data_IF_417802784532
#
_entry.id   IF_417802784532
#
_cell.length_a   1.000
_cell.length_b   1.000
_cell.length_c   1.000
_cell.angle_alpha   90.00
_cell.angle_beta   90.00
_cell.angle_gamma   90.00
#
_symmetry.space_group_name_H-M   'P 1'
#
loop_
_entity.id
_entity.type
_entity.pdbx_description
1 polymer ?
#
# COMPACT_ATOMS: atom_id res chain seq x y z
N UNK A 1 -5.67 33.69 -8.16
CA UNK A 1 -6.03 32.86 -9.17
C UNK A 1 -7.03 31.49 -9.00
N UNK A 2 -8.80 31.99 -8.17
CA UNK A 2 -9.37 30.93 -7.91
C UNK A 2 -10.09 30.24 -9.70
N UNK A 3 -10.38 31.07 -10.65
CA UNK A 3 -10.41 30.91 -11.89
C UNK A 3 -9.86 29.55 -12.37
N UNK A 4 -8.01 29.56 -12.32
CA UNK A 4 -7.54 28.73 -13.02
C UNK A 4 -7.67 27.44 -12.37
N UNK A 5 -7.97 27.38 -11.09
CA UNK A 5 -8.86 25.56 -10.24
C UNK A 5 -9.99 25.26 -11.00
N UNK A 6 -10.39 26.14 -11.54
CA UNK A 6 -12.22 25.52 -12.29
C UNK A 6 -11.89 24.83 -13.65
N UNK A 7 -10.44 25.24 -14.30
CA UNK A 7 -9.96 24.49 -15.82
C UNK A 7 -9.60 23.40 -15.58
N UNK A 8 -8.99 22.86 -14.10
CA UNK A 8 -8.09 21.50 -14.07
C UNK A 8 -9.11 20.40 -13.73
N UNK A 9 -8.93 19.50 -13.89
CA UNK A 9 -9.34 18.52 -12.55
C UNK A 9 -8.57 17.66 -12.18
N UNK A 10 -8.60 17.14 -11.10
CA UNK A 10 -7.50 15.83 -10.18
C UNK A 10 -8.11 14.40 -10.80
N UNK A 11 -6.90 13.19 -11.17
CA UNK A 11 -7.29 12.13 -11.31
C UNK A 11 -6.50 11.82 -10.18
N UNK A 12 -7.20 11.40 -8.98
CA UNK A 12 -6.37 10.35 -8.14
C UNK A 12 -5.59 9.10 -8.60
N UNK A 13 -4.57 8.56 -7.90
CA UNK A 13 -4.11 7.34 -8.16
C UNK A 13 -5.02 6.34 -8.42
N UNK A 14 -4.92 5.09 -8.41
CA UNK A 14 -5.83 3.98 -8.54
C UNK A 14 -5.38 3.03 -7.41
N UNK A 15 -5.84 2.52 -6.86
CA UNK A 15 -5.43 1.73 -5.28
C UNK A 15 -6.51 0.02 -5.93
N UNK A 16 -5.04 -1.19 -5.87
CA UNK A 16 -5.52 -2.22 -5.95
C UNK A 16 -4.94 -2.83 -4.72
N UNK A 17 -5.79 -3.61 -4.11
CA UNK A 17 -5.43 -4.15 -2.39
C UNK A 17 -6.15 -5.66 -2.60
N UNK A 18 -5.11 -6.42 -2.74
CA UNK A 18 -5.32 -7.76 -1.78
C UNK A 18 -5.41 -8.19 -0.12
N UNK A 19 -6.11 -9.31 0.05
CA UNK A 19 -6.59 -9.63 1.85
C UNK A 19 -6.66 -10.87 2.01
N UNK A 20 -6.17 -10.89 2.80
CA UNK A 20 -6.50 -12.20 3.22
C UNK A 20 -7.45 -12.27 4.43
N UNK A 21 -8.23 -11.09 4.75
CA UNK A 21 -9.58 -11.14 5.80
C UNK A 21 -10.36 -10.14 4.56
N UNK A 22 -11.46 -10.83 4.09
CA UNK A 22 -12.81 -10.55 3.47
C UNK A 22 -13.57 -9.25 4.48
N UNK A 23 -13.67 -9.37 5.50
CA UNK A 23 -14.41 -8.44 5.77
C UNK A 23 -13.61 -6.65 6.27
N UNK A 24 -12.19 -6.71 6.37
CA UNK A 24 -11.15 -5.53 6.30
C UNK A 24 -11.25 -5.60 5.15
N UNK A 25 -10.55 -6.37 3.97
CA UNK A 25 -10.74 -5.57 2.70
C UNK A 25 -11.93 -4.63 2.09
N UNK A 26 -13.38 -5.50 3.01
CA UNK A 26 -14.41 -4.60 2.35
C UNK A 26 -14.50 -3.17 2.50
N UNK A 27 -14.05 -3.20 3.98
CA UNK A 27 -13.85 -1.64 4.84
C UNK A 27 -13.18 -1.08 3.97
N UNK A 28 -11.93 -1.15 4.13
CA UNK A 28 -10.50 -0.61 2.87
C UNK A 28 -11.52 -0.20 1.88
N UNK A 29 -12.26 -0.84 1.13
CA UNK A 29 -12.44 -0.65 -0.30
C UNK A 29 -13.54 0.39 -0.10
N UNK A 30 -14.67 0.12 0.64
CA UNK A 30 -15.67 1.52 1.29
C UNK A 30 -14.91 2.50 1.61
N UNK A 31 -14.10 2.36 2.08
CA UNK A 31 -13.44 4.11 3.01
C UNK A 31 -12.79 4.36 1.72
N UNK A 32 -12.11 3.62 0.83
CA UNK A 32 -11.27 4.71 -0.27
C UNK A 32 -12.48 5.43 -0.93
N UNK A 33 -13.51 4.62 -1.71
CA UNK A 33 -14.74 5.04 -2.13
C UNK A 33 -15.37 6.41 -1.97
N UNK A 34 -15.39 6.51 -0.36
CA UNK A 34 -15.38 7.41 0.83
C UNK A 34 -14.94 8.70 0.24
N UNK A 35 -13.64 8.52 0.16
CA UNK A 35 -12.47 9.73 0.06
C UNK A 35 -12.41 9.69 -1.51
N UNK A 36 -13.10 9.10 -2.70
CA UNK A 36 -13.19 9.60 -4.19
C UNK A 36 -12.12 8.80 -4.60
N UNK A 37 -11.30 8.10 -3.91
CA UNK A 37 -10.83 6.96 -4.64
C UNK A 37 -11.01 5.71 -5.45
N UNK A 38 -10.46 5.28 -6.39
CA UNK A 38 -10.70 4.20 -7.47
C UNK A 38 -10.29 3.30 -6.67
N UNK A 39 -10.89 2.25 -6.36
CA UNK A 39 -10.07 1.46 -5.22
C UNK A 39 -11.01 -0.27 -6.08
N UNK A 40 -10.20 -0.94 -6.08
CA UNK A 40 -10.58 -2.46 -6.34
C UNK A 40 -9.79 -3.53 -5.44
N UNK A 41 -10.96 -4.17 -4.15
CA UNK A 41 -9.88 -5.22 -3.45
C UNK A 41 -10.29 -6.69 -3.89
N UNK A 42 -9.35 -7.23 -3.98
CA UNK A 42 -9.33 -8.67 -4.35
C UNK A 42 -9.13 -9.68 -2.69
N UNK A 43 -9.99 -10.87 -2.45
CA UNK A 43 -9.59 -11.16 -1.32
C UNK A 43 -8.81 -12.40 -2.04
N UNK A 44 -7.20 -12.82 -1.23
CA UNK A 44 -6.35 -14.20 -1.34
C UNK A 44 -6.04 -14.14 -0.25
N UNK A 45 -5.52 -15.32 0.55
CA UNK A 45 -4.82 -15.67 1.37
C UNK A 45 -3.43 -15.51 1.45
N UNK A 46 -2.67 -15.13 1.97
CA UNK A 46 -1.50 -14.49 2.15
C UNK A 46 -0.43 -15.05 0.96
N UNK A 47 -0.70 -17.13 1.37
CA UNK A 47 0.06 -17.78 0.75
C UNK A 47 -0.77 -18.18 -1.05
N UNK A 48 -1.64 -17.56 -1.25
CA UNK A 48 -1.93 -17.59 -2.53
C UNK A 48 -1.52 -16.27 -3.49
N UNK A 49 -1.54 -15.03 -2.72
CA UNK A 49 -1.31 -13.68 -3.39
C UNK A 49 0.13 -13.47 -4.35
N UNK A 50 1.15 -14.28 -3.73
CA UNK A 50 2.52 -14.39 -4.69
C UNK A 50 2.24 -15.12 -5.96
N UNK A 51 1.32 -15.92 -5.68
CA UNK A 51 0.73 -16.72 -7.27
C UNK A 51 -0.12 -16.30 -8.00
N UNK A 52 -0.52 -14.94 -7.97
CA UNK A 52 -1.59 -14.46 -8.51
C UNK A 52 -1.19 -13.15 -8.80
N UNK A 53 -0.83 -12.43 -7.88
CA UNK A 53 -0.59 -11.22 -8.11
C UNK A 53 -0.13 -10.78 -9.64
N UNK A 54 0.82 -11.20 -10.27
CA UNK A 54 0.99 -11.00 -11.92
C UNK A 54 0.23 -10.89 -12.38
N UNK A 55 -0.86 -11.99 -12.53
CA UNK A 55 -1.97 -12.04 -13.65
C UNK A 55 -2.72 -10.63 -13.30
N UNK A 56 -3.03 -10.54 -11.39
CA UNK A 56 -3.96 -9.96 -11.08
C UNK A 56 -3.83 -8.08 -11.84
N UNK A 57 -1.99 -7.81 -11.43
CA UNK A 57 -1.93 -6.35 -11.73
C UNK A 57 -2.18 -6.75 -13.30
N UNK A 58 -1.89 -7.28 -14.27
CA UNK A 58 -2.14 -7.34 -15.90
C UNK A 58 -3.77 -7.09 -15.70
N UNK A 59 -4.28 -7.62 -15.12
CA UNK A 59 -6.09 -7.41 -15.31
C UNK A 59 -7.03 -6.13 -14.63
N UNK A 60 -5.81 -5.64 -14.05
CA UNK A 60 -6.26 -4.16 -12.85
C UNK A 60 -5.21 -3.41 -12.94
N UNK A 61 -5.62 -2.76 -13.48
CA UNK A 61 -4.44 -1.63 -14.02
C UNK A 61 -4.41 -0.71 -12.67
N UNK A 62 -3.76 -0.18 -11.70
CA UNK A 62 -3.45 0.38 -10.38
C UNK A 62 -1.95 1.22 -10.40
N UNK A 63 -2.14 2.25 -9.77
CA UNK A 63 -0.83 3.04 -9.69
C UNK A 63 -0.66 2.97 -8.11
N UNK A 64 -1.35 2.10 -7.22
CA UNK A 64 -0.62 1.97 -6.04
C UNK A 64 -1.32 0.41 -5.62
N UNK A 65 -0.35 -0.45 -5.07
CA UNK A 65 -1.00 -1.64 -4.82
C UNK A 65 -0.79 -2.35 -2.95
N UNK A 66 -1.93 -2.44 -2.72
CA UNK A 66 -1.48 -2.72 -1.71
C UNK A 66 -1.86 -4.57 -0.91
N UNK A 67 -1.01 -4.94 -0.15
CA UNK A 67 -0.68 -6.56 0.35
C UNK A 67 -0.67 -6.76 1.59
N UNK A 68 -2.29 -6.56 1.65
CA UNK A 68 -1.98 -6.82 3.49
C UNK A 68 -2.77 -8.33 3.86
N UNK A 69 -3.62 -8.41 5.14
CA UNK A 69 -3.88 -10.14 5.45
C UNK A 69 -2.99 -9.77 7.06
N UNK A 70 -3.21 -11.55 7.53
CA UNK A 70 -2.86 -11.95 8.85
C UNK A 70 -0.91 -12.30 8.78
N UNK A 71 -0.69 -11.75 9.57
CA UNK A 71 0.94 -11.84 10.11
C UNK A 71 1.19 -12.34 11.83
N UNK A 72 2.21 -12.30 11.96
CA UNK A 72 2.26 -12.49 13.57
C UNK A 72 3.39 -13.10 13.47
N UNK A 73 4.80 -12.49 14.80
CA UNK A 73 5.53 -13.36 15.56
C UNK A 73 5.02 -14.73 16.14
N UNK A 74 5.61 -15.61 15.66
CA UNK A 74 5.87 -17.51 15.96
C UNK A 74 6.30 -17.03 17.88
N UNK A 75 5.69 -17.40 18.60
CA UNK A 75 5.74 -17.59 19.63
C UNK A 75 7.02 -18.42 20.52
N UNK A 76 7.97 -18.28 21.06
CA UNK A 76 9.16 -18.53 21.18
C UNK A 76 10.26 -18.05 20.06
N UNK A 77 9.65 -17.90 19.03
CA UNK A 77 11.00 -17.29 18.03
C UNK A 77 11.76 -16.40 18.37
N UNK A 78 13.13 -15.83 18.75
CA UNK A 78 13.60 -14.43 18.85
C UNK A 78 14.32 -13.70 17.67
N UNK A 79 15.02 -14.60 17.17
CA UNK A 79 15.19 -14.04 15.49
C UNK A 79 14.29 -13.35 14.83
N UNK A 80 14.61 -12.29 14.81
CA UNK A 80 13.55 -11.08 13.81
C UNK A 80 14.19 -10.94 12.62
N UNK A 81 15.31 -11.60 12.32
CA UNK A 81 15.82 -11.04 11.26
C UNK A 81 15.14 -12.74 10.46
N UNK A 82 15.08 -13.50 10.86
CA UNK A 82 14.46 -14.77 10.13
C UNK A 82 13.21 -14.53 9.88
N UNK A 83 12.74 -15.30 8.77
CA UNK A 83 11.71 -15.53 8.01
C UNK A 83 10.93 -16.83 8.81
N UNK A 84 11.50 -17.58 9.21
CA UNK A 84 10.58 -18.56 10.00
C UNK A 84 10.40 -18.50 11.52
N UNK A 85 10.19 -16.80 11.76
CA UNK A 85 9.86 -16.33 13.37
C UNK A 85 8.80 -15.74 12.97
N UNK A 86 8.24 -15.41 11.62
CA UNK A 86 6.64 -15.04 10.98
C UNK A 86 5.96 -16.18 10.60
N UNK A 87 4.32 -15.63 10.67
CA UNK A 87 3.75 -16.46 10.03
C UNK A 87 3.64 -16.52 8.25
N UNK A 88 3.63 -15.27 8.18
CA UNK A 88 3.18 -14.94 6.73
C UNK A 88 3.93 -13.68 5.60
N UNK A 89 5.06 -13.42 7.01
CA UNK A 89 6.20 -12.48 5.99
C UNK A 89 6.70 -12.89 4.80
N UNK A 90 6.78 -14.51 4.88
CA UNK A 90 7.37 -14.91 3.55
C UNK A 90 6.72 -14.57 2.10
N UNK A 91 5.02 -14.77 2.31
CA UNK A 91 4.81 -14.39 1.11
C UNK A 91 3.79 -12.97 1.13
N UNK A 92 4.20 -12.10 1.55
CA UNK A 92 4.31 -10.34 1.55
C UNK A 92 5.82 -10.15 0.60
N UNK A 93 6.64 -10.65 0.92
CA UNK A 93 8.02 -10.09 0.40
C UNK A 93 7.93 -11.19 -1.13
N UNK A 94 7.62 -12.37 -1.48
CA UNK A 94 7.28 -12.90 -2.56
C UNK A 94 6.12 -11.93 -3.49
N UNK A 95 5.12 -11.94 -2.94
CA UNK A 95 4.08 -11.21 -3.70
C UNK A 95 5.04 -9.63 -3.93
N UNK A 96 5.51 -8.84 -3.29
CA UNK A 96 6.26 -7.35 -3.48
C UNK A 96 7.53 -7.76 -4.88
N UNK A 97 8.46 -9.28 -4.43
CA UNK A 97 9.40 -9.40 -5.46
C UNK A 97 8.35 -9.65 -6.94
N UNK A 98 7.17 -10.89 -6.87
CA UNK A 98 6.64 -10.85 -8.32
C UNK A 98 6.06 -9.96 -8.85
N UNK A 99 5.50 -8.71 -8.09
CA UNK A 99 4.86 -6.96 -8.20
C UNK A 99 6.40 -5.98 -8.99
N UNK A 100 7.36 -6.63 -8.39
CA UNK A 100 8.23 -5.61 -8.91
C UNK A 100 9.04 -6.09 -10.06
N UNK A 101 8.55 -7.67 -10.33
CA UNK A 101 9.08 -8.30 -11.82
C UNK A 101 8.00 -7.93 -12.96
N UNK A 102 6.84 -7.49 -12.31
CA UNK A 102 5.83 -7.01 -13.33
C UNK A 102 6.16 -5.34 -14.11
N UNK A 103 6.39 -4.26 -12.72
CA UNK A 103 6.67 -3.08 -12.47
C UNK A 103 7.69 -2.73 -11.80
N UNK A 104 9.09 -2.48 -12.32
CA UNK A 104 10.29 -2.26 -11.69
C UNK A 104 10.25 -1.12 -10.79
N UNK A 105 9.84 -0.18 -11.52
CA UNK A 105 9.98 1.01 -10.93
C UNK A 105 9.01 1.79 -10.14
N UNK A 106 10.03 1.84 -8.70
CA UNK A 106 8.91 2.51 -7.71
C UNK A 106 7.82 3.11 -7.50
N UNK A 107 7.98 4.27 -8.31
CA UNK A 107 6.88 5.65 -8.53
C UNK A 107 6.15 5.55 -9.60
N UNK A 108 6.14 3.88 -10.50
CA UNK A 108 4.81 3.80 -11.39
C UNK A 108 4.02 2.80 -10.83
N UNK A 109 4.68 1.62 -9.81
CA UNK A 109 3.95 0.88 -8.74
C UNK A 109 4.46 1.04 -7.47
N UNK A 110 3.33 2.06 -6.69
CA UNK A 110 3.68 2.51 -5.05
C UNK A 110 3.16 0.87 -4.58
N UNK A 111 4.04 0.47 -3.72
CA UNK A 111 3.82 -0.53 -2.62
C UNK A 111 3.49 -0.40 -0.95
N UNK A 112 2.70 -0.84 -0.42
CA UNK A 112 2.15 -0.82 0.60
C UNK A 112 2.15 -2.50 0.47
N UNK A 113 3.10 -3.39 1.76
CA UNK A 113 2.62 -4.54 2.14
C UNK A 113 2.97 -4.71 3.67
N UNK A 114 2.80 -5.42 4.07
CA UNK A 114 2.42 -6.25 5.47
C UNK A 114 1.18 -6.55 6.13
N UNK A 115 1.69 -6.76 7.34
CA UNK A 115 0.17 -6.72 8.63
C UNK A 115 0.76 -6.70 9.85
N UNK A 116 0.06 -6.91 10.74
CA UNK A 116 0.47 -6.90 12.54
C UNK A 116 1.36 -7.55 12.25
N UNK A 117 3.23 -7.01 13.17
CA UNK A 117 4.04 -7.30 13.78
C UNK A 117 4.90 -8.24 12.51
N UNK A 118 4.78 -7.65 11.31
CA UNK A 118 5.44 -8.39 9.90
C UNK A 118 6.78 -7.65 10.07
N UNK A 119 7.66 -9.03 8.98
CA UNK A 119 9.18 -8.58 9.04
C UNK A 119 9.05 -7.05 8.02
N UNK A 120 9.55 -5.96 8.74
CA UNK A 120 9.21 -4.85 8.14
C UNK A 120 10.63 -4.88 7.03
N UNK A 121 11.66 -4.96 7.59
CA UNK A 121 12.67 -4.88 7.14
C UNK A 121 13.25 -5.49 5.56
N UNK A 122 12.65 -6.79 6.20
CA UNK A 122 12.62 -7.69 4.55
C UNK A 122 11.39 -7.82 3.63
N UNK A 123 10.23 -7.09 4.23
CA UNK A 123 9.33 -6.75 2.62
C UNK A 123 10.19 -5.42 2.04
N UNK A 124 10.55 -3.82 2.94
CA UNK A 124 11.73 -3.35 2.47
C UNK A 124 12.26 -3.54 1.70
N UNK A 125 13.23 -4.35 1.84
CA UNK A 125 14.25 -4.91 1.05
C UNK A 125 13.88 -5.46 -0.35
N UNK A 126 12.62 -6.46 -0.27
CA UNK A 126 11.93 -6.69 -1.32
C UNK A 126 11.53 -5.85 -2.59
N UNK A 127 11.13 -4.63 -2.11
CA UNK A 127 11.19 -3.77 -3.12
C UNK A 127 9.80 -3.01 -2.39
N UNK A 128 9.15 -2.94 -1.51
CA UNK A 128 8.35 -2.22 -1.05
C UNK A 128 8.58 -0.54 -1.19
N UNK A 129 7.00 0.12 -1.13
CA UNK A 129 7.65 1.27 -1.03
C UNK A 129 7.57 1.75 0.80
N UNK A 130 6.22 0.95 1.02
CA UNK A 130 6.08 1.46 2.68
C UNK A 130 5.58 -0.57 3.16
N UNK A 131 6.08 -0.34 4.47
CA UNK A 131 6.10 -1.75 5.16
C UNK A 131 5.32 -1.20 6.26
N UNK A 132 4.34 -2.37 6.89
CA UNK A 132 4.14 -2.43 8.26
C UNK A 132 5.28 -3.09 9.77
N UNK A 133 4.95 -2.45 10.74
CA UNK A 133 5.18 -2.91 11.81
C UNK A 133 7.23 -2.76 12.00
N UNK A 134 7.18 -1.92 11.84
CA UNK A 134 8.90 -1.39 12.24
C UNK A 134 9.43 -2.16 13.81
N UNK A 135 8.57 -1.72 14.58
CA UNK A 135 8.31 -2.35 15.91
C UNK A 135 7.95 -3.83 16.48
N UNK A 136 7.78 -4.44 15.24
CA UNK A 136 7.05 -5.73 15.46
C UNK A 136 5.90 -5.89 16.23
N UNK A 137 4.88 -4.93 16.03
CA UNK A 137 3.17 -4.24 16.91
C UNK A 137 2.11 -4.27 16.65
N UNK A 138 1.35 -4.74 16.59
CA UNK A 138 -0.25 -4.47 16.08
C UNK A 138 -0.23 -2.69 15.68
N UNK A 139 -0.91 -3.37 14.44
CA UNK A 139 -0.97 -1.50 13.67
C UNK A 139 -2.34 -1.86 13.61
N UNK A 140 -2.54 -0.23 13.49
CA UNK A 140 -4.15 0.28 13.48
C UNK A 140 -4.69 -0.45 12.08
N UNK A 141 -5.69 -0.52 11.75
CA UNK A 141 -6.18 -1.02 10.67
C UNK A 141 -6.91 -0.50 9.62
N UNK A 142 -6.68 1.31 9.89
CA UNK A 142 -6.58 2.14 9.28
C UNK A 142 -5.52 3.25 8.82
N UNK A 143 -4.70 2.73 9.27
CA UNK A 143 -2.98 3.11 8.77
C UNK A 143 -2.72 3.20 7.82
N UNK A 144 -2.79 1.61 6.73
CA UNK A 144 -2.38 1.39 5.12
C UNK A 144 -3.73 2.40 4.99
N UNK A 145 -4.83 2.77 4.96
CA UNK A 145 -5.67 3.53 4.08
C UNK A 145 -5.53 4.96 4.07
N UNK A 146 -5.08 5.28 5.09
CA UNK A 146 -4.38 6.77 5.02
C UNK A 146 -3.10 7.65 4.63
N UNK A 147 -2.38 6.34 4.84
CA UNK A 147 -1.01 6.38 3.71
C UNK A 147 -0.93 6.46 1.90
N UNK A 148 -2.14 5.23 2.20
CA UNK A 148 -2.54 4.94 0.48
C UNK A 148 -3.35 6.49 -0.04
N UNK A 149 -4.46 7.01 1.23
CA UNK A 149 -5.20 8.24 0.27
C UNK A 149 -4.00 9.43 0.67
N UNK A 150 -2.75 9.75 0.92
CA UNK A 150 -1.80 10.82 0.87
C UNK A 150 -1.07 10.73 -0.75
N UNK A 151 -0.86 9.39 -0.60
CA UNK A 151 -0.26 8.83 -1.94
C UNK A 151 -0.78 9.44 -3.17
N UNK A 152 -2.72 8.80 -3.24
CA UNK A 152 -3.20 8.85 -4.28
C UNK A 152 -3.37 10.70 -4.14
N UNK A 153 -3.68 11.04 -3.80
CA UNK A 153 -3.72 13.13 -4.05
C UNK A 153 -2.49 13.05 -3.85
N UNK A 154 -1.49 13.19 -3.84
CA UNK A 154 -0.31 13.84 -4.14
C UNK A 154 0.01 13.59 -4.82
N UNK A 155 0.46 15.32 -6.02
CA UNK A 155 0.86 15.13 -7.72
C UNK A 155 1.87 14.07 -7.75
N UNK A 156 2.24 13.59 -9.07
CA UNK A 156 3.39 12.90 -9.82
C UNK A 156 4.44 13.61 -9.30
N UNK A 157 4.64 15.01 -9.66
CA UNK A 157 6.08 15.78 -9.65
C UNK A 157 6.53 15.70 -8.40
N UNK A 158 5.30 15.72 -6.97
CA UNK A 158 5.88 15.84 -5.66
C UNK A 158 6.42 14.98 -4.79
N UNK A 159 7.47 14.29 -4.19
CA UNK A 159 7.76 13.52 -3.31
C UNK A 159 6.45 13.36 -2.00
N UNK A 160 6.25 12.28 -1.67
CA UNK A 160 5.49 11.86 -0.26
C UNK A 160 6.82 12.01 0.67
N UNK A 161 6.70 13.10 1.85
CA UNK A 161 7.39 12.92 2.95
C UNK A 161 7.02 12.06 3.63
N UNK A 162 7.75 10.50 3.97
CA UNK A 162 7.50 9.68 4.56
C UNK A 162 6.83 9.73 6.42
N UNK A 163 7.77 10.94 6.42
CA UNK A 163 7.11 11.41 7.70
C UNK A 163 6.46 12.20 8.47
N UNK A 164 5.61 12.65 7.32
CA UNK A 164 4.44 13.83 7.41
C UNK A 164 3.23 12.66 7.24
N UNK A 165 3.44 11.61 6.35
CA UNK A 165 2.40 10.77 5.97
C UNK A 165 2.27 10.13 7.65
N UNK A 166 3.51 9.63 8.24
CA UNK A 166 3.34 8.77 9.31
C UNK A 166 2.45 9.49 10.49
N UNK A 167 2.93 11.23 10.57
CA UNK A 167 2.22 11.83 11.64
C UNK A 167 0.68 11.54 11.66
N UNK A 168 0.05 11.31 10.27
CA UNK A 168 -1.80 10.94 10.24
C UNK A 168 -1.95 9.72 10.37
N UNK A 169 -0.92 8.69 10.79
CA UNK A 169 -1.26 7.51 11.05
C UNK A 169 -1.96 7.33 12.61
N UNK A 170 -2.64 6.21 13.22
CA UNK A 170 -2.68 5.89 14.25
C UNK A 170 -1.88 5.81 15.19
N UNK A 171 -1.07 4.12 14.62
CA UNK A 171 0.32 3.83 15.48
C UNK A 171 1.57 4.54 15.19
N UNK A 172 1.87 5.52 13.88
CA UNK A 172 2.74 6.59 14.14
C UNK A 172 3.73 5.48 12.97
N UNK A 173 5.34 5.88 13.83
CA UNK A 173 6.41 5.73 13.32
C UNK A 173 6.36 3.93 13.92
N UNK A 174 6.12 3.72 14.32
CA UNK A 174 6.58 2.46 15.61
C UNK A 174 5.65 1.13 14.72
N UNK A 175 4.57 1.82 14.22
CA UNK A 175 3.52 0.62 13.60
C UNK A 175 3.85 0.66 12.03
N UNK A 176 4.10 1.74 11.43
CA UNK A 176 4.59 1.75 9.79
C UNK A 176 5.73 2.68 9.58
N UNK A 177 6.38 2.40 8.31
CA UNK A 177 7.03 2.81 7.85
C UNK A 177 7.72 2.86 6.50
N UNK A 178 8.58 3.38 5.62
CA UNK A 178 8.41 3.32 4.66
C UNK A 178 10.24 4.13 4.00
N UNK A 179 10.08 4.25 1.93
CA UNK A 179 10.85 4.67 1.77
C UNK A 179 10.72 6.07 0.80
N UNK A 180 11.37 6.82 0.51
CA UNK A 180 10.79 8.18 -0.57
C UNK A 180 10.28 7.82 -1.11
N UNK A 181 8.75 8.47 -1.92
CA UNK A 181 8.26 7.51 -2.76
C UNK A 181 7.19 9.33 -3.55
N UNK A 182 7.25 8.89 -4.99
CA UNK A 182 6.52 9.89 -5.52
C UNK A 182 4.98 9.88 -5.65
N UNK A 183 4.34 10.97 -5.62
CA UNK A 183 2.61 11.18 -5.46
C UNK A 183 2.22 10.21 -6.86
N UNK A 184 0.60 10.11 -6.53
CA UNK A 184 0.43 9.34 -7.51
C UNK A 184 -1.36 9.93 -8.56
N UNK A 185 -1.37 11.23 -8.01
CA UNK A 185 -1.92 12.13 -8.48
C UNK A 185 -2.06 12.86 -10.19
N UNK A 186 -2.60 12.77 -11.17
CA UNK A 186 -2.52 13.81 -11.77
C UNK A 186 -3.61 15.00 -12.15
N UNK A 187 -2.86 15.90 -12.78
CA UNK A 187 -3.73 16.90 -12.82
C UNK A 187 -4.23 17.08 -14.67
N UNK A 188 -5.42 16.95 -14.81
CA UNK A 188 -5.73 16.98 -16.12
C UNK A 188 -6.47 18.48 -16.66
N UNK A 189 -6.30 18.58 -18.05
CA UNK A 189 -6.74 20.03 -18.29
C UNK A 189 -7.48 20.14 -19.99
N UNK A 190 -8.17 20.56 -20.46
CA UNK A 190 -9.05 21.42 -19.82
C UNK A 190 -10.18 20.27 -19.03
N UNK A 191 -10.94 21.20 -18.30
CA UNK A 191 -11.98 20.63 -17.55
C UNK A 191 -13.06 20.20 -18.22
N UNK A 192 -13.41 19.20 -19.10
CA UNK A 192 -14.70 19.32 -19.47
C UNK A 192 -16.35 19.95 -19.54
N UNK A 193 -16.42 20.62 -19.93
CA UNK A 193 -18.32 21.18 -19.33
C UNK A 193 -19.50 20.01 -19.12
N UNK A 194 -18.95 18.81 -19.60
CA UNK A 194 -20.07 17.87 -19.78
C UNK A 194 -19.75 16.90 -18.84
#
# INVERSE_FOLDING_TARGET
DLDDQREFFEIPGRVLQLDGDQDYLHQCIKTYKQMGIDAKGICKSEIEQPRVIRKILQENPADILVLTGHDGLISGKRDFHSMDSYRSSRYFVESVLEARRFQHNRDALVIFAGACQSNYEAILSAGANFASSPKRMLIHAFDPVFIVERIAFTPTDQIVSVKDILTHTITGTDGVGGVETRGQMRRGYPRSPY
#
